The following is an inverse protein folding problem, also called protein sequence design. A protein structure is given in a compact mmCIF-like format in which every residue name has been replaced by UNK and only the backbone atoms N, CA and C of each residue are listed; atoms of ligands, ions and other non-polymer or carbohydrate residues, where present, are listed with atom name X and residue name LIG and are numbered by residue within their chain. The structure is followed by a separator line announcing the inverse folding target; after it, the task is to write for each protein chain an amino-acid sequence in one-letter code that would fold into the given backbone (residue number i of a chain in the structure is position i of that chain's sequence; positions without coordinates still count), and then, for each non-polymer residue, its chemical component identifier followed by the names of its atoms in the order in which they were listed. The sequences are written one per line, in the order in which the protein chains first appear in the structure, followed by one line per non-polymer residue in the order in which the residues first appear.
data_IF_546547412651
#
_entry.id   IF_546547412651
#
_cell.length_a   1.000
_cell.length_b   1.000
_cell.length_c   1.000
_cell.angle_alpha   90.00
_cell.angle_beta   90.00
_cell.angle_gamma   90.00
#
_symmetry.space_group_name_H-M   'P 1'
#
loop_
_entity.id
_entity.type
_entity.pdbx_description
1 polymer ?
#
# COMPACT_ATOMS: atom_id res chain seq x y z
N UNK A 1 23.91 -33.49 -5.71
CA UNK A 1 22.90 -32.23 -5.39
C UNK A 1 22.76 -31.27 -6.60
N UNK A 2 21.65 -31.21 -7.17
CA UNK A 2 20.84 -30.69 -8.14
C UNK A 2 21.00 -28.97 -8.46
N UNK A 3 22.73 -28.68 -8.83
CA UNK A 3 22.49 -26.94 -9.14
C UNK A 3 21.31 -26.40 -9.64
N UNK A 4 20.89 -25.64 -8.38
CA UNK A 4 19.49 -24.53 -8.71
C UNK A 4 19.57 -23.94 -9.82
N UNK A 5 19.34 -24.47 -11.48
CA UNK A 5 19.39 -23.60 -11.72
C UNK A 5 18.14 -22.25 -12.05
N UNK A 6 18.04 -21.20 -12.01
CA UNK A 6 17.40 -19.67 -12.34
C UNK A 6 16.36 -20.33 -13.60
N UNK A 7 14.96 -20.47 -13.69
CA UNK A 7 14.48 -20.71 -14.86
C UNK A 7 14.17 -19.56 -15.78
N UNK A 8 13.89 -18.14 -15.01
CA UNK A 8 13.82 -16.78 -15.47
C UNK A 8 14.70 -15.79 -14.35
N UNK A 9 15.01 -14.94 -15.00
CA UNK A 9 15.43 -13.35 -13.83
C UNK A 9 14.62 -12.41 -14.79
N UNK A 10 13.91 -11.84 -13.61
CA UNK A 10 13.37 -10.56 -14.25
C UNK A 10 13.51 -9.14 -12.51
N UNK A 11 13.80 -8.16 -13.34
CA UNK A 11 13.72 -7.26 -12.19
C UNK A 11 12.83 -6.21 -12.35
N UNK A 12 12.00 -5.88 -11.34
CA UNK A 12 10.86 -5.37 -10.98
C UNK A 12 10.78 -4.03 -10.35
N UNK A 13 12.16 -3.89 -9.35
CA UNK A 13 12.39 -3.03 -8.12
C UNK A 13 12.09 -3.29 -6.83
N UNK A 14 11.45 -4.44 -6.65
CA UNK A 14 10.81 -4.76 -5.92
C UNK A 14 11.46 -5.07 -4.10
N UNK A 15 11.02 -4.43 -3.38
CA UNK A 15 11.55 -4.12 -2.15
C UNK A 15 10.83 -4.78 -0.94
N UNK A 16 9.73 -5.41 -1.33
CA UNK A 16 9.10 -6.44 -0.71
C UNK A 16 9.01 -7.95 -0.79
N UNK A 17 8.60 -8.87 0.14
CA UNK A 17 8.97 -10.48 -0.19
C UNK A 17 7.47 -10.72 -1.51
N UNK A 18 8.29 -11.66 -2.09
CA UNK A 18 6.92 -11.90 -3.25
C UNK A 18 5.98 -12.67 -3.03
N UNK A 19 4.34 -12.59 -2.59
CA UNK A 19 3.78 -13.44 -2.44
C UNK A 19 3.32 -14.72 -3.71
N UNK A 20 3.51 -16.04 -3.78
CA UNK A 20 2.93 -16.95 -3.67
C UNK A 20 1.61 -16.99 -4.25
N UNK A 21 0.79 -17.25 -5.37
CA UNK A 21 -0.76 -17.19 -5.33
C UNK A 21 -0.79 -18.08 -6.56
N UNK A 22 -2.19 -18.58 -6.50
CA UNK A 22 -2.48 -19.36 -7.67
C UNK A 22 -3.76 -17.97 -8.21
N UNK A 23 -4.27 -17.90 -9.36
CA UNK A 23 -4.37 -17.02 -10.24
C UNK A 23 -5.15 -17.33 -11.55
N UNK A 24 -6.50 -17.55 -11.27
CA UNK A 24 -6.85 -18.37 -12.80
C UNK A 24 -6.51 -19.86 -13.14
N UNK A 25 -6.21 -20.54 -12.21
CA UNK A 25 -5.71 -21.30 -12.49
C UNK A 25 -4.41 -22.18 -12.93
N UNK A 26 -3.31 -20.57 -12.79
CA UNK A 26 -1.88 -19.98 -12.74
C UNK A 26 -1.02 -20.02 -11.65
N UNK A 27 0.22 -20.51 -10.97
CA UNK A 27 0.74 -20.39 -10.27
C UNK A 27 1.34 -18.63 -10.57
N UNK A 28 1.36 -17.70 -10.05
CA UNK A 28 1.98 -16.04 -9.81
C UNK A 28 2.43 -16.25 -9.02
N UNK A 29 3.28 -15.59 -9.30
CA UNK A 29 4.21 -14.47 -7.85
C UNK A 29 3.49 -12.89 -8.18
N UNK A 30 3.40 -12.33 -6.78
CA UNK A 30 2.75 -11.26 -6.57
C UNK A 30 3.90 -10.56 -5.92
N UNK A 31 4.14 -9.05 -6.90
CA UNK A 31 5.03 -8.24 -6.37
C UNK A 31 4.73 -7.14 -6.09
N UNK A 32 5.16 -5.92 -5.47
CA UNK A 32 5.10 -4.85 -5.37
C UNK A 32 6.58 -4.12 -6.07
N UNK A 33 6.36 -2.90 -6.57
CA UNK A 33 7.46 -2.58 -7.33
C UNK A 33 7.18 -0.82 -7.28
N UNK A 34 8.45 -0.37 -7.21
CA UNK A 34 8.05 1.12 -7.05
C UNK A 34 7.61 1.56 -6.49
N UNK A 35 6.79 2.74 -6.27
CA UNK A 35 6.30 3.20 -5.04
C UNK A 35 4.89 2.66 -4.47
N UNK A 36 4.73 2.28 -5.75
CA UNK A 36 2.76 2.46 -5.86
C UNK A 36 2.32 0.95 -6.65
N UNK A 37 3.21 0.55 -7.67
CA UNK A 37 2.84 -0.32 -9.10
C UNK A 37 2.65 -1.93 -7.88
N UNK A 38 1.54 -2.47 -7.74
CA UNK A 38 1.47 -4.15 -8.47
C UNK A 38 1.77 -4.90 -9.51
N UNK A 39 2.81 -5.59 -9.27
CA UNK A 39 3.13 -6.42 -10.47
C UNK A 39 3.27 -7.90 -10.24
N UNK A 40 2.07 -8.48 -11.44
CA UNK A 40 1.85 -10.04 -11.56
C UNK A 40 2.69 -10.76 -12.51
N UNK A 41 2.98 -11.77 -12.43
CA UNK A 41 4.00 -12.60 -13.22
C UNK A 41 4.01 -14.25 -12.96
N UNK A 42 3.52 -14.57 -14.42
CA UNK A 42 3.66 -16.15 -13.99
C UNK A 42 4.91 -17.24 -13.87
N UNK A 43 4.69 -17.62 -12.41
CA UNK A 43 5.74 -18.23 -11.28
C UNK A 43 6.40 -19.25 -12.36
N UNK A 44 6.05 -20.11 -13.89
CA UNK A 44 6.95 -20.91 -14.24
C UNK A 44 7.34 -20.61 -15.23
N UNK A 45 6.89 -19.20 -16.12
CA UNK A 45 7.64 -18.72 -17.29
C UNK A 45 8.08 -16.99 -17.19
N UNK A 46 8.22 -16.66 -15.65
CA UNK A 46 8.53 -15.18 -15.79
C UNK A 46 7.76 -13.97 -16.31
N UNK A 47 7.14 -14.62 -16.94
CA UNK A 47 5.91 -13.10 -17.91
C UNK A 47 5.03 -12.73 -17.20
N UNK A 48 5.03 -11.49 -17.41
CA UNK A 48 4.18 -10.32 -16.61
C UNK A 48 2.38 -10.89 -17.18
N UNK A 49 2.09 -11.18 -16.31
CA UNK A 49 0.31 -11.22 -16.56
C UNK A 49 -0.34 -9.93 -16.70
N UNK A 50 -0.36 -9.20 -15.80
CA UNK A 50 -0.46 -7.82 -15.78
C UNK A 50 0.07 -7.10 -14.16
N UNK A 51 0.58 -5.45 -14.57
CA UNK A 51 0.52 -4.50 -13.67
C UNK A 51 -0.46 -3.55 -13.44
N UNK A 52 -0.60 -2.84 -12.10
CA UNK A 52 -1.43 -2.17 -12.09
C UNK A 52 -0.69 -1.03 -11.08
N UNK A 53 -1.00 0.43 -10.96
CA UNK A 53 -0.67 1.44 -10.00
C UNK A 53 -2.14 0.98 -8.81
N UNK A 54 -1.82 0.62 -7.61
CA UNK A 54 -2.61 0.52 -6.99
C UNK A 54 -2.27 1.21 -5.34
N UNK A 55 -2.04 2.35 -5.69
CA UNK A 55 -2.15 3.84 -5.10
C UNK A 55 -3.51 3.91 -4.76
N UNK A 56 -4.04 4.54 -3.62
CA UNK A 56 -5.85 5.26 -3.36
C UNK A 56 -5.54 5.87 -4.64
N UNK A 57 -7.32 6.10 -5.26
CA UNK A 57 -7.46 7.08 -6.23
C UNK A 57 -6.69 8.73 -6.12
N UNK A 58 -6.69 9.10 -4.77
CA UNK A 58 -6.58 10.59 -4.74
C UNK A 58 -4.87 10.56 -5.02
N UNK A 59 -4.15 9.65 -5.16
CA UNK A 59 -2.72 9.30 -5.61
C UNK A 59 -1.80 9.21 -4.40
N UNK A 60 -2.08 9.33 -3.15
CA UNK A 60 -1.32 10.16 -2.11
C UNK A 60 -0.83 8.54 -1.66
N UNK A 61 0.17 8.40 -1.04
CA UNK A 61 0.53 7.19 -0.09
C UNK A 61 1.52 6.31 -1.42
N UNK A 62 2.02 5.46 -0.46
CA UNK A 62 3.23 4.27 -1.02
C UNK A 62 3.17 3.24 -0.64
N UNK A 63 3.25 1.93 -1.24
CA UNK A 63 3.17 0.48 -0.59
C UNK A 63 4.57 0.52 0.05
N UNK A 64 4.41 0.03 1.45
CA UNK A 64 5.47 -0.44 2.23
C UNK A 64 5.70 -1.91 2.79
N UNK A 65 4.65 -2.09 2.97
CA UNK A 65 4.15 -3.73 3.15
C UNK A 65 3.68 -4.74 2.25
N UNK A 66 4.02 -5.88 2.52
CA UNK A 66 3.74 -7.03 1.67
C UNK A 66 2.19 -6.75 1.18
N UNK A 67 1.81 -7.68 0.65
CA UNK A 67 0.07 -7.85 0.10
C UNK A 67 -0.61 -9.15 0.29
N UNK A 68 -1.45 -9.34 0.55
CA UNK A 68 -2.31 -10.02 1.19
C UNK A 68 -3.44 -10.93 0.14
N UNK A 69 -3.39 -12.22 -0.58
CA UNK A 69 -3.89 -12.65 -1.94
C UNK A 69 -4.69 -13.30 -1.32
N UNK A 70 -6.32 -13.19 -1.40
CA UNK A 70 -7.62 -14.08 -1.01
C UNK A 70 -8.44 -13.85 -1.97
N UNK A 71 -8.65 -15.03 -2.21
CA UNK A 71 -9.45 -15.79 -3.22
C UNK A 71 -9.21 -14.77 -4.71
N UNK A 72 -10.26 -13.84 -5.06
CA UNK A 72 -9.68 -13.63 -6.43
C UNK A 72 -9.30 -11.95 -5.67
N UNK A 73 -9.09 -11.76 -5.19
CA UNK A 73 -8.77 -10.59 -4.55
C UNK A 73 -7.14 -10.32 -4.28
N UNK A 74 -6.29 -9.50 -4.47
CA UNK A 74 -5.50 -8.70 -3.39
C UNK A 74 -5.39 -7.17 -3.03
N UNK A 75 -5.20 -7.62 -1.37
CA UNK A 75 -5.32 -6.34 -0.76
C UNK A 75 -4.00 -6.06 -0.71
N UNK A 76 -3.46 -4.60 -1.02
CA UNK A 76 -2.72 -3.63 -0.74
C UNK A 76 -2.93 -2.88 0.38
N UNK A 77 -1.95 -2.79 1.05
CA UNK A 77 -1.69 -1.78 2.27
C UNK A 77 -1.04 -0.89 1.72
N UNK A 78 -1.41 0.51 2.14
CA UNK A 78 -0.53 1.60 1.96
C UNK A 78 -0.58 2.52 3.12
N UNK A 79 0.86 3.06 3.12
CA UNK A 79 1.43 4.02 3.93
C UNK A 79 1.29 5.15 3.38
N UNK A 80 0.92 5.83 4.81
CA UNK A 80 1.15 7.45 4.64
C UNK A 80 2.72 7.77 3.89
N UNK A 81 2.28 9.15 3.46
CA UNK A 81 3.47 9.62 2.35
C UNK A 81 3.78 11.41 3.03
N UNK A 82 5.05 11.48 2.85
CA UNK A 82 5.46 12.68 3.46
C UNK A 82 5.82 13.01 4.49
N UNK A 83 6.02 11.92 5.57
CA UNK A 83 6.56 12.30 6.74
C UNK A 83 8.11 12.47 6.75
N UNK A 84 8.59 11.61 5.99
CA UNK A 84 10.24 12.04 5.37
C UNK A 84 10.43 13.67 5.22
N UNK A 85 9.56 14.12 4.70
CA UNK A 85 9.74 15.38 3.68
C UNK A 85 9.34 16.49 5.51
N UNK A 86 8.85 16.18 6.24
CA UNK A 86 8.01 16.81 7.13
C UNK A 86 9.75 17.87 7.74
N UNK A 87 10.89 17.42 7.57
CA UNK A 87 12.34 17.62 7.90
C UNK A 87 12.60 19.35 6.74
N UNK A 88 12.04 19.09 6.11
CA UNK A 88 12.17 20.23 5.04
C UNK A 88 11.15 21.58 5.28
N UNK A 89 12.05 22.75 5.83
CA UNK A 89 11.04 23.54 6.20
C UNK A 89 10.36 24.42 5.40
N UNK A 90 10.15 24.39 4.45
CA UNK A 90 9.19 24.77 3.11
C UNK A 90 8.29 23.45 2.89
N UNK A 91 8.35 22.60 3.38
CA UNK A 91 7.27 21.38 2.84
C UNK A 91 5.70 21.77 4.20
N UNK A 92 4.65 22.08 3.31
CA UNK A 92 3.47 22.09 3.10
C UNK A 92 3.47 20.28 4.13
N UNK A 93 3.26 19.81 5.13
CA UNK A 93 3.09 18.64 5.51
C UNK A 93 1.32 18.83 6.64
N UNK A 94 0.91 17.73 6.35
CA UNK A 94 1.23 16.44 5.65
C UNK A 94 -0.15 16.35 5.00
N UNK A 95 -0.34 15.26 4.01
CA UNK A 95 -1.42 15.11 3.19
C UNK A 95 -1.26 13.65 3.20
N UNK A 96 -0.12 12.63 3.84
CA UNK A 96 -0.19 11.33 2.94
C UNK A 96 -1.41 10.55 4.63
N UNK A 97 -2.20 9.42 4.10
CA UNK A 97 -2.65 8.54 5.11
C UNK A 97 -3.01 7.08 4.87
N UNK A 98 -3.17 5.79 5.85
CA UNK A 98 -2.85 4.95 5.46
C UNK A 98 -4.33 4.38 4.06
N UNK A 99 -4.64 3.36 3.53
CA UNK A 99 -5.74 2.93 3.05
C UNK A 99 -5.03 1.37 2.79
N UNK A 100 -6.25 0.40 2.75
CA UNK A 100 -6.19 -0.40 2.30
C UNK A 100 -7.20 -0.31 0.48
N UNK A 101 -6.38 -0.80 -0.59
CA UNK A 101 -7.02 -1.04 -1.55
C UNK A 101 -6.72 -2.91 -2.30
N UNK A 102 -8.07 -2.85 -2.36
CA UNK A 102 -8.68 -3.74 -3.03
C UNK A 102 -8.43 -4.17 -4.70
N UNK A 103 -7.65 -4.86 -5.14
CA UNK A 103 -7.47 -5.17 -6.64
C UNK A 103 -7.98 -6.83 -6.94
N UNK A 104 -8.40 -6.84 -7.89
CA UNK A 104 -9.24 -8.09 -8.95
C UNK A 104 -7.69 -8.44 -9.20
N UNK A 105 -7.34 -9.99 -8.60
CA UNK A 105 -6.03 -11.13 -8.44
C UNK A 105 -6.37 -11.63 -10.33
N UNK A 106 -7.21 -10.87 -10.89
CA UNK A 106 -7.33 -11.71 -12.59
C UNK A 106 -6.68 -10.45 -13.28
N UNK A 107 -6.99 -9.56 -12.95
CA UNK A 107 -6.52 -8.33 -14.12
C UNK A 107 -6.12 -6.89 -13.55
N UNK A 108 -6.07 -6.63 -12.35
CA UNK A 108 -5.53 -5.77 -11.58
C UNK A 108 -6.75 -4.63 -11.08
N UNK A 109 -7.51 -4.73 -11.78
CA UNK A 109 -8.79 -3.55 -12.11
C UNK A 109 -8.95 -3.22 -9.99
N UNK A 110 -9.49 -2.29 -10.42
CA UNK A 110 -9.32 -1.71 -8.51
C UNK A 110 -11.14 -2.29 -8.38
N UNK A 111 -11.19 -2.88 -6.81
CA UNK A 111 -12.19 -3.31 -6.54
C UNK A 111 -13.04 -2.51 -5.89
N UNK A 112 -12.08 -1.63 -4.30
CA UNK A 112 -12.60 -1.07 -3.65
C UNK A 112 -11.51 -0.08 -3.18
N UNK A 113 -11.54 0.62 -2.32
CA UNK A 113 -10.35 1.52 -1.35
C UNK A 113 -11.50 1.60 0.09
N UNK A 114 -10.04 1.49 1.32
CA UNK A 114 -10.74 1.94 2.11
C UNK A 114 -9.42 2.76 2.91
N UNK A 115 -10.05 4.24 3.30
CA UNK A 115 -9.18 5.06 4.01
C UNK A 115 -9.33 5.42 5.45
N UNK A 116 -8.21 5.40 6.10
CA UNK A 116 -7.67 5.03 7.65
C UNK A 116 -7.97 6.75 8.11
N UNK A 117 -8.37 7.55 7.32
CA UNK A 117 -9.09 9.47 7.55
C UNK A 117 -9.20 9.55 6.39
N UNK A 118 -10.05 11.30 6.42
CA UNK A 118 -10.26 12.34 5.50
C UNK A 118 -8.65 12.93 4.63
N UNK A 119 -9.22 13.18 3.40
CA UNK A 119 -7.67 13.59 2.85
C UNK A 119 -7.89 14.92 3.82
N UNK A 120 -6.46 15.82 4.32
CA UNK A 120 -6.43 16.38 4.79
C UNK A 120 -6.65 18.00 4.41
N UNK A 121 -7.03 18.71 4.97
CA UNK A 121 -7.36 19.90 4.90
C UNK A 121 -6.08 21.36 5.66
N UNK A 122 -6.03 22.23 5.10
CA UNK A 122 -6.05 23.51 5.85
C UNK A 122 -6.21 23.09 7.33
N UNK A 123 -5.17 23.29 7.73
CA UNK A 123 -5.42 23.31 9.43
C UNK A 123 -5.62 24.82 10.24
N UNK A 124 -5.59 25.91 9.58
CA UNK A 124 -5.62 27.38 10.09
C UNK A 124 -4.46 27.44 10.75
N UNK A 125 -3.45 26.69 10.51
CA UNK A 125 -2.16 26.92 11.29
C UNK A 125 -0.95 27.13 10.26
N UNK A 126 0.03 27.71 10.49
CA UNK A 126 1.65 27.53 10.12
C UNK A 126 2.56 27.39 10.89
N UNK A 127 3.74 26.57 10.39
CA UNK A 127 4.85 26.44 11.21
C UNK A 127 5.55 27.75 11.53
N UNK A 128 6.61 27.33 12.23
CA UNK A 128 7.44 28.36 12.47
C UNK A 128 8.22 29.42 11.17
N UNK A 129 8.03 28.84 10.17
CA UNK A 129 8.94 28.78 8.81
C UNK A 129 8.10 29.64 7.64
N UNK A 130 6.54 29.50 8.68
CA UNK A 130 5.24 30.77 7.68
C UNK A 130 4.48 29.77 6.65
N UNK A 131 4.90 28.23 6.80
CA UNK A 131 4.75 27.40 6.03
C UNK A 131 3.19 26.68 6.70
N UNK A 132 1.78 26.38 5.42
CA UNK A 132 0.90 26.00 5.72
C UNK A 132 0.57 24.67 5.97
N UNK A 133 -0.28 24.28 7.39
CA UNK A 133 0.08 23.06 7.96
C UNK A 133 -1.34 22.61 7.38
N UNK A 134 -1.13 20.86 7.24
CA UNK A 134 -2.78 20.19 6.47
C UNK A 134 -2.71 19.29 7.53
N UNK A 135 -3.97 18.82 7.60
CA UNK A 135 -4.20 17.43 8.58
C UNK A 135 -6.09 17.47 8.17
N UNK A 136 -6.13 16.04 8.77
CA UNK A 136 -5.06 15.29 9.47
C UNK A 136 -4.93 14.20 8.73
N UNK A 137 -3.31 13.70 9.27
CA UNK A 137 -2.36 12.75 8.12
C UNK A 137 -1.86 11.60 8.80
N UNK A 138 -1.34 10.74 8.26
CA UNK A 138 -0.92 9.39 8.97
C UNK A 138 -1.70 8.04 9.08
N UNK A 139 -1.78 7.46 10.10
CA UNK A 139 -2.24 6.51 10.20
C UNK A 139 -2.05 5.09 8.64
N UNK A 140 -0.59 5.42 9.09
CA UNK A 140 -0.09 4.05 7.85
C UNK A 140 -0.63 2.96 7.89
N UNK A 141 -0.35 2.21 6.79
CA UNK A 141 -0.54 0.30 7.00
C UNK A 141 1.09 0.00 6.08
N UNK A 142 1.75 -0.81 7.34
CA UNK A 142 2.61 -1.54 6.92
C UNK A 142 2.62 -2.73 6.65
N UNK A 143 1.92 -3.22 7.56
CA UNK A 143 1.48 -4.41 7.90
C UNK A 143 0.69 -5.31 6.87
N UNK A 144 0.76 -6.43 6.85
CA UNK A 144 -0.03 -7.50 5.84
C UNK A 144 -1.29 -7.42 6.41
N UNK A 145 -2.40 -7.18 5.53
CA UNK A 145 -3.68 -7.56 5.75
C UNK A 145 -4.21 -8.85 6.13
N UNK A 146 -4.94 -8.70 7.47
CA UNK A 146 -5.49 -9.98 7.93
C UNK A 146 -6.89 -10.50 7.13
N UNK A 147 -6.98 -11.47 7.09
CA UNK A 147 -8.19 -12.17 6.90
C UNK A 147 -9.22 -12.91 8.21
N UNK A 148 -10.19 -12.04 8.21
CA UNK A 148 -11.06 -13.14 9.24
C UNK A 148 -12.03 -13.26 8.39
N UNK A 149 -12.25 -14.84 7.95
CA UNK A 149 -12.94 -15.47 6.99
C UNK A 149 -14.59 -15.40 7.76
N UNK A 150 -14.44 -15.82 8.72
CA UNK A 150 -15.64 -16.49 9.65
C UNK A 150 -16.46 -14.78 10.11
N UNK A 151 -15.73 -13.86 10.29
CA UNK A 151 -16.61 -12.15 10.15
C UNK A 151 -16.23 -11.88 9.40
N UNK A 152 -16.47 -12.10 7.80
CA UNK A 152 -15.99 -11.38 6.80
C UNK A 152 -15.48 -9.94 6.90
N UNK A 153 -14.03 -9.99 7.46
CA UNK A 153 -13.21 -8.80 7.82
C UNK A 153 -12.24 -8.88 7.50
N UNK A 154 -11.59 -7.62 6.86
CA UNK A 154 -9.61 -7.10 6.60
C UNK A 154 -9.52 -6.37 7.80
N UNK A 155 -8.60 -6.82 8.64
CA UNK A 155 -8.32 -6.70 9.64
C UNK A 155 -6.48 -6.14 9.41
N UNK A 156 -6.46 -4.86 9.86
CA UNK A 156 -4.86 -4.09 9.53
C UNK A 156 -4.71 -3.63 10.51
N UNK A 157 -3.16 -3.31 11.21
CA UNK A 157 -2.52 -2.47 12.21
C UNK A 157 -2.15 -1.27 11.44
N UNK A 158 -2.52 -0.02 12.41
CA UNK A 158 -2.35 1.19 11.90
C UNK A 158 -1.25 1.88 12.59
N UNK A 159 -0.23 3.10 11.82
CA UNK A 159 0.50 3.73 12.76
C UNK A 159 0.16 5.33 13.11
N UNK A 160 0.88 5.71 13.58
CA UNK A 160 0.75 6.99 14.24
C UNK A 160 0.01 8.27 13.56
N UNK A 161 -0.43 9.18 13.97
CA UNK A 161 -0.92 10.61 13.24
C UNK A 161 0.49 11.43 12.87
N UNK A 162 0.62 11.52 12.15
CA UNK A 162 1.95 12.73 11.72
C UNK A 162 1.58 14.38 11.49
N UNK A 163 0.21 14.49 11.34
CA UNK A 163 -0.15 15.72 12.09
C UNK A 163 -2.04 15.77 12.19
N UNK A 164 -1.76 17.42 12.96
CA UNK A 164 -3.19 17.38 13.51
C UNK A 164 -4.25 17.34 12.41
N UNK A 165 -5.55 17.22 13.06
CA UNK A 165 -5.93 16.74 14.38
C UNK A 165 -5.97 15.05 14.55
N UNK A 166 -5.39 14.56 15.54
CA UNK A 166 -5.40 13.20 16.09
C UNK A 166 -6.97 13.07 15.42
N UNK A 167 -6.52 11.26 15.22
CA UNK A 167 -8.10 10.44 14.58
C UNK A 167 -7.98 9.16 15.00
N UNK A 168 -8.97 8.47 15.62
CA UNK A 168 -9.31 7.46 16.07
C UNK A 168 -8.74 6.08 15.37
N UNK A 169 -8.50 6.41 14.13
CA UNK A 169 -7.61 5.55 13.08
C UNK A 169 -6.20 5.16 13.08
N UNK A 170 -5.74 6.15 14.28
CA UNK A 170 -4.07 6.39 14.65
C UNK A 170 -3.87 5.14 15.42
N UNK A 171 -2.67 4.50 15.42
CA UNK A 171 -1.96 3.86 16.55
C UNK A 171 -3.51 2.54 17.24
N UNK A 172 -4.21 1.95 15.65
CA UNK A 172 -5.52 0.85 15.92
C UNK A 172 -4.97 -0.26 15.66
N UNK A 173 -6.26 -1.47 15.48
CA UNK A 173 -6.57 -2.41 15.03
C UNK A 173 -7.69 -2.59 14.48
#
# INVERSE_FOLDING_TARGET
AAKGCARWIADFGSRNTPQIADIGGRRALVLTAGRGELVVIDAATGQLMWKADARPANGVGSIRGGVTVYKDKILVPISASGVGQGQNPTFECCTGHGAVVALSAADGKRLWEYHTMEDAKYTGQVSRTGVKQRGPSGAPIWSLPTIDEKRNRVIVATGENTSHPATETSDAI
#
